data_IF_788589989553
#
_entry.id   IF_788589989553
#
_cell.length_a   1.000
_cell.length_b   1.000
_cell.length_c   1.000
_cell.angle_alpha   90.00
_cell.angle_beta   90.00
_cell.angle_gamma   90.00
#
_symmetry.space_group_name_H-M   'P 1'
#
loop_
_entity.id
_entity.type
_entity.pdbx_description
1 polymer ?
#
# COMPACT_ATOMS: atom_id res chain seq x y z
N UNK A 1 5.17 13.60 -7.38
CA UNK A 1 4.17 13.59 -7.18
C UNK A 1 2.63 14.73 -7.90
N UNK A 2 1.26 13.48 -8.55
CA UNK A 2 0.82 14.91 -8.82
C UNK A 2 -0.38 15.31 -7.63
N UNK A 3 -0.21 16.12 -6.98
CA UNK A 3 -1.08 16.67 -6.19
C UNK A 3 -2.63 16.49 -6.11
N UNK A 4 -2.90 16.89 -7.12
CA UNK A 4 -4.48 16.56 -8.05
C UNK A 4 -4.54 15.01 -7.52
N UNK A 5 -3.38 14.31 -7.91
CA UNK A 5 -3.92 12.51 -7.57
C UNK A 5 -3.69 11.61 -6.37
N UNK A 6 -2.35 12.64 -5.23
CA UNK A 6 -2.19 12.05 -4.52
C UNK A 6 -3.22 13.14 -3.27
N UNK A 7 -3.38 14.11 -3.45
CA UNK A 7 -4.56 15.16 -2.40
C UNK A 7 -5.46 15.89 -3.27
N UNK A 8 -6.57 14.91 -3.58
CA UNK A 8 -7.91 15.72 -4.20
C UNK A 8 -8.55 16.58 -3.36
N UNK A 9 -8.55 16.20 -2.10
CA UNK A 9 -9.15 17.86 -1.48
C UNK A 9 -8.91 18.68 -1.26
N UNK A 10 -7.00 19.05 -1.44
CA UNK A 10 -6.67 19.86 -1.73
C UNK A 10 -6.24 20.47 -2.36
N UNK A 11 -6.61 20.05 -3.55
CA UNK A 11 -6.41 20.53 -5.11
C UNK A 11 -7.49 21.09 -5.15
N UNK A 12 -8.82 20.28 -5.04
CA UNK A 12 -10.30 20.62 -4.82
C UNK A 12 -10.16 22.15 -3.96
N UNK A 13 -9.86 22.23 -2.61
CA UNK A 13 -9.74 23.73 -2.10
C UNK A 13 -9.48 24.25 -3.27
N UNK A 14 -7.84 24.65 -3.07
CA UNK A 14 -7.42 25.30 -4.53
C UNK A 14 -8.21 25.69 -5.90
N UNK A 15 -8.52 24.91 -6.11
CA UNK A 15 -9.31 25.12 -7.77
C UNK A 15 -10.55 25.65 -7.45
N UNK A 16 -11.70 25.55 -6.09
CA UNK A 16 -13.11 25.91 -5.84
C UNK A 16 -12.73 27.47 -5.32
N UNK A 17 -11.45 28.30 -4.75
CA UNK A 17 -11.80 28.84 -3.51
C UNK A 17 -10.37 29.94 -4.13
N UNK A 18 -9.28 29.58 -4.31
CA UNK A 18 -8.25 30.02 -4.51
C UNK A 18 -6.97 30.16 -3.41
N UNK A 19 -7.92 29.00 -2.38
CA UNK A 19 -7.45 29.37 -1.20
C UNK A 19 -7.43 27.84 -0.30
N UNK A 20 -6.72 26.95 0.28
CA UNK A 20 -6.60 25.67 0.80
C UNK A 20 -7.33 25.98 2.29
N UNK A 21 -7.21 27.25 2.86
CA UNK A 21 -7.76 27.50 4.32
C UNK A 21 -9.23 27.56 4.09
N UNK A 22 -9.71 28.82 2.91
CA UNK A 22 -11.02 28.77 2.60
C UNK A 22 -11.38 27.64 2.21
N UNK A 23 -10.92 26.59 1.77
CA UNK A 23 -11.04 25.45 1.16
C UNK A 23 -12.17 24.13 2.23
N UNK A 24 -10.84 24.24 3.25
CA UNK A 24 -11.09 23.74 4.10
C UNK A 24 -12.00 23.49 5.42
N UNK A 25 -12.20 25.28 5.60
CA UNK A 25 -13.62 25.69 6.19
C UNK A 25 -14.85 25.33 5.81
N UNK A 26 -14.83 25.91 4.85
CA UNK A 26 -16.19 26.09 3.92
C UNK A 26 -16.57 24.81 3.32
N UNK A 27 -15.85 23.90 3.68
CA UNK A 27 -16.05 22.58 2.66
C UNK A 27 -15.76 22.79 1.16
N UNK A 28 -15.62 21.25 0.06
CA UNK A 28 -15.00 21.61 -1.17
C UNK A 28 -16.54 21.14 -1.96
N UNK A 29 -18.12 20.69 -1.16
CA UNK A 29 -19.07 20.23 -1.76
C UNK A 29 -19.50 19.46 -1.00
N UNK A 30 -20.53 18.61 -1.48
CA UNK A 30 -21.43 17.66 -0.49
C UNK A 30 -20.39 16.25 -0.47
N UNK A 31 -20.49 15.74 0.29
CA UNK A 31 -19.51 14.32 0.55
C UNK A 31 -20.82 13.21 0.41
N UNK A 32 -20.75 12.01 -0.32
CA UNK A 32 -21.48 11.46 -0.15
C UNK A 32 -21.72 10.69 1.58
N UNK A 33 -23.28 10.57 1.89
CA UNK A 33 -23.12 10.27 3.32
C UNK A 33 -23.35 8.92 3.49
N UNK A 34 -21.98 8.01 3.55
CA UNK A 34 -22.37 6.71 3.99
C UNK A 34 -23.06 6.46 5.32
N UNK A 35 -24.02 5.30 5.57
CA UNK A 35 -24.42 5.16 7.08
C UNK A 35 -23.69 4.28 7.50
N UNK A 36 -22.93 5.30 8.68
CA UNK A 36 -21.51 4.64 9.23
C UNK A 36 -22.27 3.72 10.35
N UNK A 37 -21.89 2.12 10.05
CA UNK A 37 -22.05 1.50 10.86
C UNK A 37 -21.23 1.24 12.12
N UNK A 38 -21.97 0.54 13.68
CA UNK A 38 -21.51 0.89 14.59
C UNK A 38 -20.21 1.11 15.13
N UNK A 39 -18.91 0.72 14.69
CA UNK A 39 -17.60 0.59 14.86
C UNK A 39 -17.45 2.06 14.55
N UNK A 40 -17.86 2.66 12.81
CA UNK A 40 -17.49 3.44 12.44
C UNK A 40 -18.11 5.02 13.81
N UNK A 41 -19.27 4.74 13.81
CA UNK A 41 -20.04 5.70 14.65
C UNK A 41 -18.84 5.81 16.01
N UNK A 42 -18.64 4.36 16.56
CA UNK A 42 -17.79 4.69 17.70
C UNK A 42 -16.23 5.21 17.64
N UNK A 43 -15.84 5.13 16.66
CA UNK A 43 -14.43 5.48 16.10
C UNK A 43 -14.50 7.49 16.17
N UNK A 44 -15.61 7.95 16.20
CA UNK A 44 -15.95 9.00 15.42
C UNK A 44 -16.39 9.68 17.39
N UNK A 45 -16.85 8.68 17.86
CA UNK A 45 -17.17 9.15 19.46
C UNK A 45 -15.80 9.00 20.15
N UNK A 46 -15.03 8.28 19.84
CA UNK A 46 -13.90 7.99 20.83
C UNK A 46 -12.75 8.71 20.03
N UNK A 47 -12.84 9.43 18.94
CA UNK A 47 -11.88 10.23 18.13
C UNK A 47 -10.83 9.21 17.75
N UNK A 48 -10.76 7.90 17.78
CA UNK A 48 -9.46 7.40 17.08
C UNK A 48 -9.00 8.12 15.92
N UNK A 49 -7.57 7.80 16.11
CA UNK A 49 -6.61 8.63 15.26
C UNK A 49 -6.11 7.40 14.50
N UNK A 50 -6.03 5.91 15.04
CA UNK A 50 -5.75 5.23 14.03
C UNK A 50 -6.31 4.08 14.72
N UNK A 51 -6.43 2.79 14.44
CA UNK A 51 -6.68 1.19 14.99
C UNK A 51 -5.94 0.40 14.29
N UNK A 52 -5.60 -0.72 14.33
CA UNK A 52 -5.47 -2.30 14.27
C UNK A 52 -6.13 -3.07 14.82
N UNK A 53 -6.10 -4.41 14.73
CA UNK A 53 -6.61 -5.70 15.26
C UNK A 53 -5.67 -6.71 15.93
N UNK A 54 -6.37 -7.03 17.04
CA UNK A 54 -5.63 -7.18 17.89
C UNK A 54 -4.93 -8.61 17.92
N UNK A 55 -4.56 -9.00 16.62
CA UNK A 55 -3.54 -10.49 16.18
C UNK A 55 -2.83 -9.89 14.88
N UNK A 56 -3.21 -8.54 14.41
CA UNK A 56 -2.21 -7.55 13.73
C UNK A 56 -3.27 -7.76 12.18
N UNK A 57 -3.25 -6.87 11.36
CA UNK A 57 -3.98 -6.58 10.72
C UNK A 57 -3.93 -7.45 9.32
N UNK A 58 -3.26 -8.31 8.94
CA UNK A 58 -3.37 -10.06 8.41
C UNK A 58 -5.07 -10.32 8.75
N UNK A 59 -5.27 -10.20 10.16
CA UNK A 59 -6.42 -11.09 10.90
C UNK A 59 -7.80 -10.52 9.45
N UNK A 60 -7.99 -9.77 9.00
CA UNK A 60 -8.77 -8.64 7.91
C UNK A 60 -8.61 -9.47 7.05
N UNK A 61 -7.85 -9.67 6.16
CA UNK A 61 -7.84 -10.64 4.68
C UNK A 61 -7.65 -11.93 5.10
N UNK A 62 -7.60 -12.78 6.52
CA UNK A 62 -7.64 -14.05 6.68
C UNK A 62 -9.25 -14.25 7.16
N UNK A 63 -9.95 -13.39 7.66
CA UNK A 63 -11.26 -13.66 8.46
C UNK A 63 -12.26 -13.49 6.89
N UNK A 64 -11.86 -12.37 5.99
CA UNK A 64 -12.42 -12.10 4.63
C UNK A 64 -12.77 -13.35 4.03
N UNK A 65 -11.22 -14.24 3.90
CA UNK A 65 -10.85 -15.93 3.09
C UNK A 65 -11.64 -16.58 3.49
N UNK A 66 -11.75 -17.08 5.14
CA UNK A 66 -12.41 -17.50 5.62
C UNK A 66 -14.25 -17.78 5.33
N UNK A 67 -14.44 -16.04 5.75
CA UNK A 67 -15.81 -16.05 5.57
C UNK A 67 -16.39 -16.49 3.99
N UNK A 68 -15.62 -16.12 3.08
CA UNK A 68 -15.94 -16.60 1.45
C UNK A 68 -15.51 -18.13 1.07
N UNK A 69 -14.95 -18.68 1.96
CA UNK A 69 -14.57 -20.61 1.60
C UNK A 69 -16.02 -20.85 2.52
N UNK A 70 -16.55 -20.28 3.59
CA UNK A 70 -17.91 -20.99 4.17
C UNK A 70 -19.12 -20.30 3.62
N UNK A 71 -18.87 -19.06 3.12
CA UNK A 71 -20.39 -19.13 2.26
C UNK A 71 -20.57 -19.81 1.01
N UNK A 72 -19.80 -20.61 0.53
CA UNK A 72 -20.11 -21.14 -1.12
C UNK A 72 -20.38 -20.32 -1.86
N UNK A 73 -20.29 -19.12 -1.73
CA UNK A 73 -20.74 -18.02 -2.61
C UNK A 73 -19.54 -17.64 -3.79
N UNK A 74 -18.20 -17.88 -3.26
CA UNK A 74 -16.93 -17.78 -4.28
C UNK A 74 -16.24 -19.03 -3.89
N UNK A 75 -15.47 -19.13 -5.05
CA UNK A 75 -14.41 -19.90 -5.07
C UNK A 75 -12.78 -19.15 -4.80
N UNK A 76 -12.38 -19.41 -4.20
CA UNK A 76 -10.75 -18.86 -3.74
C UNK A 76 -10.24 -20.50 -4.11
N UNK A 77 -9.57 -19.99 -5.64
CA UNK A 77 -7.95 -20.50 -5.67
C UNK A 77 -6.80 -19.81 -5.38
N UNK A 78 -5.95 -20.53 -4.33
CA UNK A 78 -4.76 -20.02 -3.94
C UNK A 78 -3.73 -20.57 -5.00
N UNK A 79 -2.40 -20.10 -5.21
CA UNK A 79 -0.83 -20.51 -5.76
C UNK A 79 -1.97 -20.43 -7.45
N UNK A 80 -2.90 -20.03 -7.82
CA UNK A 80 -3.39 -20.32 -9.53
C UNK A 80 -3.21 -18.58 -9.91
N UNK A 81 -1.45 -18.38 -10.29
CA UNK A 81 -1.03 -17.41 -10.98
C UNK A 81 -2.01 -17.32 -12.35
N UNK A 82 -2.54 -16.01 -12.60
CA UNK A 82 -3.07 -15.88 -14.17
C UNK A 82 -1.81 -15.98 -15.42
N UNK A 83 -2.03 -16.46 -16.21
CA UNK A 83 -0.79 -16.29 -16.87
C UNK A 83 -1.07 -15.83 -18.75
N UNK A 84 -1.95 -15.84 -18.80
CA UNK A 84 -3.02 -15.23 -20.12
C UNK A 84 -4.17 -14.78 -20.00
N UNK A 85 -5.15 -13.94 -20.49
CA UNK A 85 -6.37 -13.68 -20.94
C UNK A 85 -6.72 -13.30 -22.14
N UNK A 86 -7.37 -14.37 -22.65
CA UNK A 86 -8.47 -14.28 -24.14
C UNK A 86 -9.51 -13.59 -24.01
N UNK A 87 -10.12 -12.66 -25.02
CA UNK A 87 -11.02 -12.66 -25.29
C UNK A 87 -12.42 -14.55 -25.68
N UNK A 88 -13.14 -14.38 -25.56
CA UNK A 88 -14.16 -15.59 -25.72
C UNK A 88 -15.86 -15.04 -26.73
N UNK A 89 -16.20 -15.79 -26.90
CA UNK A 89 -17.50 -15.52 -28.05
C UNK A 89 -18.21 -14.80 -26.83
N UNK A 90 -18.21 -14.83 -25.17
CA UNK A 90 -19.07 -14.32 -24.41
C UNK A 90 -18.54 -14.19 -23.56
N UNK A 91 -17.51 -13.90 -23.38
CA UNK A 91 -16.51 -12.52 -22.56
C UNK A 91 -14.89 -13.00 -22.49
N UNK A 92 -14.50 -13.57 -20.96
CA UNK A 92 -12.79 -13.95 -20.98
C UNK A 92 -12.81 -15.40 -21.13
N UNK A 93 -11.52 -15.92 -21.30
CA UNK A 93 -11.00 -17.29 -21.08
C UNK A 93 -9.51 -16.87 -20.57
N UNK A 94 -9.65 -17.28 -18.76
CA UNK A 94 -8.88 -16.80 -18.23
C UNK A 94 -7.45 -18.16 -17.53
N UNK A 95 -6.28 -18.04 -18.44
CA UNK A 95 -5.70 -19.22 -18.36
C UNK A 95 -4.74 -19.25 -16.98
N UNK A 96 -4.42 -20.62 -16.55
CA UNK A 96 -3.52 -20.77 -15.12
C UNK A 96 -2.55 -21.20 -15.79
N UNK A 97 -1.47 -22.17 -14.37
CA UNK A 97 -0.99 -22.69 -15.04
C UNK A 97 -1.74 -24.23 -15.06
N UNK A 98 -2.67 -24.69 -14.44
CA UNK A 98 -2.95 -25.79 -14.07
C UNK A 98 -4.74 -25.88 -15.35
N UNK A 99 -4.98 -24.81 -16.23
CA UNK A 99 -6.22 -25.25 -16.36
C UNK A 99 -6.31 -23.62 -17.27
N UNK A 100 -8.00 -23.41 -17.60
CA UNK A 100 -8.21 -22.38 -17.83
C UNK A 100 -9.97 -22.53 -17.07
N UNK A 101 -10.49 -21.19 -16.97
CA UNK A 101 -11.38 -20.55 -16.37
C UNK A 101 -11.99 -19.68 -17.24
N UNK A 102 -13.14 -19.72 -17.34
CA UNK A 102 -14.41 -18.93 -18.24
C UNK A 102 -15.02 -17.84 -17.85
N UNK A 103 -15.32 -16.92 -18.14
CA UNK A 103 -15.44 -15.74 -16.87
C UNK A 103 -15.89 -14.63 -18.05
N UNK A 104 -17.65 -14.17 -17.90
CA UNK A 104 -18.42 -13.25 -18.48
C UNK A 104 -18.00 -11.58 -18.19
N UNK A 105 -17.14 -11.78 -16.92
CA UNK A 105 -16.44 -10.45 -16.95
C UNK A 105 -15.23 -10.41 -15.99
N UNK A 106 -14.47 -9.36 -16.10
CA UNK A 106 -13.10 -9.77 -14.86
C UNK A 106 -12.95 -8.55 -14.45
N UNK A 107 -12.84 -8.79 -12.79
CA UNK A 107 -12.40 -7.52 -12.04
C UNK A 107 -10.76 -8.03 -11.67
N UNK A 108 -10.19 -6.81 -12.32
CA UNK A 108 -8.96 -7.23 -11.60
C UNK A 108 -8.28 -6.21 -11.02
N UNK A 109 -7.82 -6.95 -9.81
CA UNK A 109 -7.20 -6.45 -8.63
C UNK A 109 -5.05 -6.88 -8.37
N UNK A 110 -4.86 -6.81 -9.63
CA UNK A 110 -3.55 -7.63 -9.46
C UNK A 110 -3.26 -5.70 -9.86
N UNK A 111 -1.56 -6.05 -9.68
CA UNK A 111 -0.76 -4.65 -9.78
C UNK A 111 -0.76 -4.46 -11.37
N UNK A 112 -0.81 -2.95 -11.53
CA UNK A 112 -0.68 -2.39 -13.17
C UNK A 112 0.00 -3.34 -13.96
N UNK A 113 1.56 -3.42 -13.82
CA UNK A 113 2.39 -4.14 -14.47
C UNK A 113 2.19 -6.00 -14.14
N UNK A 114 1.30 -6.37 -13.68
CA UNK A 114 0.98 -7.65 -13.59
C UNK A 114 -0.11 -7.81 -14.27
N UNK A 115 -1.28 -7.19 -14.38
CA UNK A 115 -2.13 -6.97 -15.62
C UNK A 115 -1.43 -6.95 -16.71
N UNK A 116 -0.78 -5.86 -17.09
CA UNK A 116 -0.13 -5.29 -18.16
C UNK A 116 0.50 -6.39 -18.95
N UNK A 117 1.13 -7.51 -18.36
CA UNK A 117 1.40 -9.07 -18.65
C UNK A 117 0.76 -10.11 -19.61
N UNK A 118 -0.43 -9.82 -19.05
CA UNK A 118 -1.68 -10.93 -18.97
C UNK A 118 -2.77 -10.75 -20.04
N UNK A 119 -2.82 -9.57 -19.88
CA UNK A 119 -3.83 -8.83 -21.17
C UNK A 119 -3.78 -9.38 -22.53
N UNK A 120 -4.03 -9.43 -23.42
CA UNK A 120 -4.39 -10.22 -24.83
C UNK A 120 -3.99 -8.32 -25.58
N UNK A 121 -3.26 -8.86 -26.74
CA UNK A 121 -3.06 -8.16 -27.75
C UNK A 121 -4.02 -6.60 -28.15
N UNK A 122 -4.75 -7.36 -28.34
CA UNK A 122 -6.31 -6.40 -28.88
C UNK A 122 -6.38 -5.14 -27.48
N UNK A 123 -5.80 -5.39 -26.07
CA UNK A 123 -5.56 -4.17 -25.19
C UNK A 123 -4.25 -3.24 -25.33
N UNK A 124 -3.56 -3.26 -26.58
CA UNK A 124 -2.32 -2.74 -26.41
C UNK A 124 -2.21 -1.12 -25.76
N UNK A 125 -3.12 -0.53 -26.53
CA UNK A 125 -3.49 0.32 -25.51
C UNK A 125 -3.55 0.87 -23.71
N UNK A 126 -4.45 -0.01 -23.24
CA UNK A 126 -4.25 -0.63 -22.45
C UNK A 126 -3.53 -0.39 -21.59
N UNK A 127 -2.65 -1.69 -22.23
CA UNK A 127 -1.90 -2.49 -21.97
C UNK A 127 -0.02 -0.87 -21.27
N UNK A 128 0.38 -0.77 -22.40
CA UNK A 128 0.97 0.98 -22.13
C UNK A 128 0.82 1.54 -21.14
N UNK A 129 -0.75 1.67 -21.12
CA UNK A 129 -0.66 2.69 -19.79
C UNK A 129 -0.58 2.42 -18.66
N UNK A 130 -0.65 0.98 -18.27
CA UNK A 130 -0.54 0.06 -17.08
C UNK A 130 0.86 -0.03 -17.18
N UNK A 131 1.28 -0.04 -18.33
CA UNK A 131 3.10 -0.07 -17.96
C UNK A 131 3.80 0.94 -17.34
N UNK A 132 2.99 1.94 -17.77
CA UNK A 132 3.60 3.53 -17.53
C UNK A 132 3.12 3.94 -15.84
N UNK A 133 2.55 2.85 -15.37
CA UNK A 133 2.37 3.13 -14.00
C UNK A 133 3.71 2.38 -12.90
N UNK A 134 5.16 3.66 -12.54
CA UNK A 134 5.80 3.06 -12.04
C UNK A 134 5.32 2.88 -10.49
N UNK A 135 5.74 2.11 -9.71
CA UNK A 135 6.14 1.64 -8.46
C UNK A 135 7.44 2.09 -7.83
N UNK A 136 7.74 2.00 -6.38
CA UNK A 136 8.86 1.84 -5.62
C UNK A 136 9.10 1.00 -4.84
N UNK A 137 10.08 0.22 -4.47
CA UNK A 137 10.93 -0.41 -3.52
C UNK A 137 10.80 0.25 -2.19
N UNK A 138 10.16 -0.28 -0.74
CA UNK A 138 10.51 -0.23 0.14
C UNK A 138 11.09 -1.32 1.45
N UNK A 139 12.08 -1.01 1.95
CA UNK A 139 12.38 -2.22 2.94
C UNK A 139 11.78 -1.69 3.93
N UNK A 140 11.62 -2.71 4.86
CA UNK A 140 10.55 -2.81 6.16
C UNK A 140 11.55 -3.51 7.40
N UNK A 141 12.31 -3.20 8.21
CA UNK A 141 13.27 -3.52 8.85
C UNK A 141 12.22 -3.51 10.48
N UNK A 142 11.68 -4.27 11.25
CA UNK A 142 11.46 -4.71 12.28
C UNK A 142 12.37 -4.65 13.32
N UNK A 143 12.38 -3.68 13.88
CA UNK A 143 13.47 -3.62 14.92
C UNK A 143 12.71 -3.75 16.79
N UNK A 144 13.45 -4.93 17.56
CA UNK A 144 12.81 -4.91 18.94
C UNK A 144 13.69 -4.36 19.99
N UNK A 145 13.54 -3.84 21.14
CA UNK A 145 14.80 -3.62 22.07
C UNK A 145 14.16 -3.86 23.07
N UNK A 146 15.37 -4.33 24.24
CA UNK A 146 14.75 -4.31 25.36
C UNK A 146 14.44 -2.99 26.72
N UNK A 147 13.74 -2.75 27.21
CA UNK A 147 13.38 -1.89 27.77
C UNK A 147 12.67 -0.66 27.28
N UNK A 148 12.93 0.55 27.75
CA UNK A 148 11.83 2.12 26.74
C UNK A 148 12.78 2.72 26.40
N UNK A 149 13.53 2.49 24.91
CA UNK A 149 14.73 3.57 24.74
C UNK A 149 13.82 4.47 24.05
N UNK A 150 13.00 5.11 23.98
CA UNK A 150 12.02 5.99 23.11
C UNK A 150 12.59 7.59 23.79
N UNK A 151 13.14 8.54 22.99
CA UNK A 151 13.35 9.75 23.84
C UNK A 151 12.00 10.71 24.03
N UNK A 152 11.13 10.72 23.59
CA UNK A 152 9.80 11.20 22.99
C UNK A 152 8.48 9.79 23.07
N UNK A 153 7.65 9.89 23.46
CA UNK A 153 6.10 9.49 22.98
C UNK A 153 5.45 10.26 21.61
N UNK A 154 5.16 9.06 21.24
CA UNK A 154 4.65 9.91 19.93
C UNK A 154 4.20 8.71 18.82
N UNK A 155 3.93 8.85 17.78
CA UNK A 155 3.61 7.89 16.38
C UNK A 155 4.86 7.36 15.83
N UNK A 156 5.50 8.25 15.62
CA UNK A 156 7.27 7.96 14.94
C UNK A 156 7.70 9.30 14.43
N UNK A 157 8.55 9.27 13.44
CA UNK A 157 9.18 10.48 12.91
C UNK A 157 9.35 9.69 11.57
N UNK A 158 9.19 11.31 10.79
CA UNK A 158 9.49 11.05 8.90
C UNK A 158 11.07 11.78 8.86
N UNK A 159 11.73 11.06 7.89
CA UNK A 159 13.37 11.91 7.70
C UNK A 159 12.50 12.56 6.49
N UNK A 160 12.77 13.94 6.41
CA UNK A 160 12.76 14.44 4.96
C UNK A 160 14.06 14.05 4.21
N UNK A 161 14.10 13.86 2.79
CA UNK A 161 15.05 13.49 1.83
C UNK A 161 16.00 14.79 1.55
N UNK A 162 16.10 15.25 2.50
CA UNK A 162 17.01 16.76 2.42
C UNK A 162 18.36 16.17 3.33
N UNK A 163 17.80 15.27 4.39
CA UNK A 163 18.47 14.99 5.68
C UNK A 163 19.20 13.63 5.40
N UNK A 164 18.20 12.74 4.75
CA UNK A 164 18.64 11.47 4.49
C UNK A 164 17.46 10.38 3.52
N UNK A 165 18.07 10.53 2.03
CA UNK A 165 17.07 9.91 0.69
C UNK A 165 16.75 8.31 1.62
N UNK A 166 17.44 7.74 2.00
CA UNK A 166 17.44 6.25 2.01
C UNK A 166 16.71 6.18 2.97
N UNK A 167 16.32 6.89 4.14
CA UNK A 167 15.32 6.83 5.14
C UNK A 167 14.50 7.49 5.22
N UNK A 168 13.14 6.88 4.98
CA UNK A 168 11.63 7.33 5.19
C UNK A 168 11.06 7.91 6.44
N UNK A 169 11.13 7.42 7.69
CA UNK A 169 11.03 7.58 8.75
C UNK A 169 10.95 5.89 9.62
N UNK A 170 10.84 6.47 10.93
CA UNK A 170 10.44 5.04 12.00
C UNK A 170 9.13 5.35 12.62
N UNK A 171 8.52 4.13 12.46
CA UNK A 171 7.56 4.28 13.03
C UNK A 171 7.87 3.53 14.89
N UNK A 172 6.93 4.50 15.97
CA UNK A 172 7.49 3.62 17.61
C UNK A 172 6.02 3.05 18.00
N UNK A 173 5.96 1.54 17.42
CA UNK A 173 4.83 0.62 17.22
C UNK A 173 4.02 0.32 19.00
N UNK A 174 5.17 0.04 19.49
CA UNK A 174 4.72 -0.09 20.59
C UNK A 174 4.09 1.07 21.72
N UNK A 175 4.04 2.15 21.22
CA UNK A 175 3.71 3.30 21.31
C UNK A 175 1.82 3.49 21.38
N UNK A 176 1.34 3.11 19.96
CA UNK A 176 -0.14 3.33 19.47
C UNK A 176 -0.71 1.84 19.76
N UNK A 177 0.66 0.72 19.30
CA UNK A 177 -0.50 -0.70 19.96
C UNK A 177 0.62 -1.41 20.73
N UNK A 178 0.62 -1.16 22.35
CA UNK A 178 1.70 -1.71 23.76
C UNK A 178 1.02 -2.78 23.49
N UNK A 179 -0.28 -3.79 23.34
CA UNK A 179 -0.81 -4.39 23.34
C UNK A 179 -0.34 -5.83 22.06
N UNK A 180 0.35 -5.41 21.57
CA UNK A 180 1.12 -6.27 20.33
C UNK A 180 2.64 -6.41 20.74
N UNK A 181 2.84 -5.53 22.27
CA UNK A 181 4.16 -5.66 22.95
C UNK A 181 4.78 -7.71 23.21
N UNK A 182 5.82 -7.70 23.63
CA UNK A 182 5.69 -9.17 24.68
C UNK A 182 4.95 -9.27 25.87
N UNK A 183 4.09 -10.54 26.53
CA UNK A 183 3.18 -10.45 27.48
C UNK A 183 3.85 -10.22 28.53
N UNK A 184 5.52 -10.59 28.75
CA UNK A 184 6.17 -10.01 29.95
C UNK A 184 7.06 -9.12 29.36
N UNK A 185 8.48 -8.44 30.21
CA UNK A 185 9.23 -7.44 29.88
C UNK A 185 8.80 -6.36 29.46
N UNK A 186 9.08 -5.38 29.84
CA UNK A 186 9.61 -4.20 29.29
C UNK A 186 9.98 -4.12 27.63
N UNK A 187 9.78 -4.13 26.23
CA UNK A 187 9.96 -3.76 25.22
C UNK A 187 9.68 -2.59 24.51
N UNK A 188 10.65 -2.30 23.52
CA UNK A 188 10.20 -1.22 22.49
C UNK A 188 10.41 -2.23 20.92
N UNK A 189 9.09 -1.59 20.50
CA UNK A 189 9.07 -2.57 18.97
C UNK A 189 9.11 -0.93 18.18
N UNK A 190 10.06 -1.12 16.90
CA UNK A 190 10.24 -0.22 15.81
C UNK A 190 10.00 -0.63 14.40
N UNK A 191 9.76 0.51 13.58
CA UNK A 191 9.61 -0.35 12.30
C UNK A 191 10.28 1.04 11.19
N UNK A 192 11.37 0.22 10.60
CA UNK A 192 12.17 1.37 10.23
C UNK A 192 11.80 1.45 8.28
N UNK A 193 11.24 2.48 7.83
CA UNK A 193 10.96 2.34 6.50
C UNK A 193 12.25 2.83 5.56
N UNK A 194 12.48 2.62 4.43
CA UNK A 194 13.45 2.89 3.79
C UNK A 194 13.32 2.65 2.14
N UNK A 195 14.00 3.35 1.25
CA UNK A 195 14.19 3.39 -0.33
C UNK A 195 12.92 4.39 -0.30
N UNK A 196 12.08 3.73 -1.09
CA UNK A 196 10.58 4.85 -1.67
C UNK A 196 11.44 5.16 -3.32
N UNK A 197 11.34 6.21 -3.69
CA UNK A 197 11.42 7.16 -4.90
C UNK A 197 13.21 6.80 -4.75
N UNK A 198 14.32 6.68 -3.75
CA UNK A 198 15.54 6.35 -3.61
C UNK A 198 16.14 4.98 -3.64
N UNK A 199 15.25 4.09 -3.54
CA UNK A 199 15.66 2.43 -3.14
C UNK A 199 17.34 2.19 -4.04
N UNK A 200 16.70 2.94 -5.59
CA UNK A 200 18.11 1.86 -6.06
C UNK A 200 19.15 3.09 -5.98
N UNK A 201 18.50 4.08 -6.06
CA UNK A 201 20.08 5.48 -5.48
C UNK A 201 20.43 4.82 -4.62
N UNK A 202 20.19 4.22 -3.35
CA UNK A 202 20.92 4.16 -1.56
C UNK A 202 21.31 3.10 -1.73
N UNK A 203 20.80 2.22 -2.31
CA UNK A 203 20.69 0.57 -1.85
C UNK A 203 21.23 -0.26 -3.10
N UNK A 204 21.34 0.39 -4.20
CA UNK A 204 21.78 -0.17 -5.56
C UNK A 204 20.10 -1.61 -5.90
N UNK A 205 20.22 -1.88 -6.55
CA UNK A 205 19.10 -3.24 -7.54
C UNK A 205 18.63 -4.08 -6.73
N UNK A 206 17.27 -4.20 -6.48
CA UNK A 206 16.30 -4.73 -5.77
C UNK A 206 16.42 -6.04 -5.52
N UNK A 207 17.10 -6.56 -6.55
CA UNK A 207 17.10 -8.11 -6.84
C UNK A 207 18.83 -9.13 -6.46
N UNK A 208 19.20 -7.62 -6.27
CA UNK A 208 21.20 -8.26 -5.43
C UNK A 208 21.13 -7.78 -4.28
N UNK A 209 20.69 -6.36 -3.64
CA UNK A 209 20.38 -5.96 -2.03
C UNK A 209 20.28 -7.10 -1.19
N UNK A 210 21.36 -6.99 -0.26
CA UNK A 210 21.33 -8.10 1.05
C UNK A 210 20.26 -7.32 2.23
N UNK A 211 20.00 -8.76 2.67
CA UNK A 211 18.94 -8.24 4.52
C UNK A 211 20.15 -7.96 5.04
N UNK A 212 21.16 -8.33 5.47
CA UNK A 212 21.98 -7.97 6.21
C UNK A 212 22.45 -6.34 6.08
N UNK A 213 22.56 -5.69 4.60
CA UNK A 213 22.98 -4.35 4.70
C UNK A 213 21.83 -3.58 4.72
N UNK A 214 20.24 -3.66 4.70
CA UNK A 214 19.31 -3.19 5.26
C UNK A 214 19.06 -3.17 6.79
N UNK A 215 19.02 -4.28 7.58
CA UNK A 215 19.27 -4.44 8.45
C UNK A 215 20.41 -3.51 9.48
N UNK A 216 21.56 -3.84 8.98
CA UNK A 216 22.63 -3.04 9.21
C UNK A 216 22.19 -1.16 9.17
N UNK A 217 21.51 -0.64 7.92
CA UNK A 217 21.01 0.94 7.74
C UNK A 217 20.84 1.37 8.63
N UNK A 218 19.17 0.30 8.46
CA UNK A 218 18.17 0.16 9.60
C UNK A 218 18.77 0.87 11.32
N UNK A 219 19.57 -0.45 11.62
CA UNK A 219 19.78 -0.60 13.17
C UNK A 219 20.87 0.91 13.26
N UNK A 220 21.92 1.44 12.38
CA UNK A 220 22.36 2.37 12.34
C UNK A 220 21.34 4.16 12.45
N UNK A 221 20.78 3.74 11.92
CA UNK A 221 19.80 5.10 11.67
C UNK A 221 19.09 5.14 13.02
N UNK A 222 18.44 3.72 13.52
CA UNK A 222 17.84 4.09 15.15
C UNK A 222 18.78 4.48 16.06
N UNK A 223 19.85 4.02 15.90
CA UNK A 223 20.98 4.40 17.12
C UNK A 223 21.52 5.67 16.87
N UNK A 224 21.32 6.79 15.62
CA UNK A 224 21.82 7.84 15.64
C UNK A 224 20.18 8.63 15.79
N UNK A 225 19.65 8.70 15.55
CA UNK A 225 18.34 9.26 15.91
C UNK A 225 17.44 8.99 17.17
N UNK A 226 17.90 7.98 17.64
CA UNK A 226 16.96 7.54 19.16
C UNK A 226 18.18 7.18 20.36
N UNK A 227 19.38 7.68 19.63
CA UNK A 227 20.54 7.49 20.90
C UNK A 227 20.62 6.37 21.97
N UNK A 228 20.06 5.22 20.96
CA UNK A 228 20.56 3.74 21.59
C UNK A 228 21.37 3.06 21.08
N UNK A 229 22.46 2.08 22.10
CA UNK A 229 23.51 2.02 21.42
C UNK A 229 23.69 0.41 21.85
N UNK A 230 22.81 -0.44 22.68
CA UNK A 230 22.13 -1.59 22.67
C UNK A 230 21.71 -1.97 21.19
N UNK A 231 22.30 -3.29 21.01
CA UNK A 231 21.72 -4.19 19.97
C UNK A 231 20.51 -4.53 19.83
N UNK A 232 19.44 -4.49 19.05
CA UNK A 232 17.56 -5.08 18.97
C UNK A 232 18.14 -6.33 19.28
N UNK A 233 16.95 -6.87 20.19
CA UNK A 233 16.76 -8.54 20.97
C UNK A 233 16.27 -9.36 19.62
N UNK A 234 15.53 -8.65 18.83
CA UNK A 234 15.06 -9.26 17.90
C UNK A 234 14.71 -8.80 16.62
N UNK A 235 14.78 -8.90 15.27
CA UNK A 235 15.18 -8.07 13.97
C UNK A 235 14.09 -9.32 13.13
N UNK A 236 13.64 -8.31 11.86
CA UNK A 236 12.88 -8.67 10.82
C UNK A 236 12.82 -7.88 9.75
N UNK A 237 13.53 -8.36 8.55
CA UNK A 237 13.77 -7.49 7.50
C UNK A 237 12.87 -8.42 6.16
N UNK A 238 12.17 -7.41 5.98
CA UNK A 238 11.05 -7.81 4.48
C UNK A 238 11.60 -6.60 3.11
N UNK A 239 11.39 -7.14 2.00
CA UNK A 239 11.70 -6.11 1.12
C UNK A 239 10.32 -6.32 0.07
N UNK A 240 9.94 -5.05 0.08
CA UNK A 240 8.69 -5.07 -0.48
C UNK A 240 8.93 -4.43 -2.14
N UNK A 241 9.11 -5.18 -3.30
CA UNK A 241 9.31 -4.94 -4.34
C UNK A 241 8.12 -4.02 -5.66
N UNK A 242 8.20 -3.13 -5.85
CA UNK A 242 7.19 -2.36 -6.42
C UNK A 242 5.95 -2.45 -5.88
N UNK A 243 5.96 -1.65 -4.78
CA UNK A 243 4.89 -1.97 -3.43
C UNK A 243 3.94 -0.56 -3.61
N UNK A 244 4.74 0.44 -3.80
CA UNK A 244 3.90 1.50 -3.36
C UNK A 244 3.47 1.84 -5.07
N UNK A 245 2.52 1.99 -5.76
CA UNK A 245 2.71 2.98 -6.87
C UNK A 245 2.78 4.49 -6.79
N UNK A 246 3.48 5.00 -8.05
CA UNK A 246 3.45 6.49 -7.64
C UNK A 246 2.81 7.21 -9.11
N UNK A 247 1.83 8.47 -8.64
CA UNK A 247 0.84 8.81 -9.21
C UNK A 247 1.67 10.04 -9.85
N UNK A 248 2.36 9.94 -10.55
CA UNK A 248 3.11 11.00 -11.22
C UNK A 248 2.19 12.00 -12.05
N UNK A 249 2.80 13.10 -12.30
CA UNK A 249 1.95 14.30 -13.25
C UNK A 249 1.14 13.40 -14.40
N UNK A 250 0.15 13.79 -14.40
CA UNK A 250 -0.88 13.51 -15.75
C UNK A 250 -1.63 11.78 -15.20
N UNK A 251 -1.08 11.16 -13.98
CA UNK A 251 -1.97 9.86 -14.16
C UNK A 251 -3.49 10.05 -14.06
N UNK A 252 -3.88 11.04 -13.43
CA UNK A 252 -5.65 11.28 -13.91
C UNK A 252 -6.03 11.30 -15.00
N UNK A 253 -4.93 11.58 -15.81
CA UNK A 253 -5.52 10.96 -17.31
C UNK A 253 -5.01 10.32 -17.86
N UNK A 254 -4.51 9.18 -17.25
CA UNK A 254 -3.94 7.67 -17.36
C UNK A 254 -5.27 6.98 -16.92
N UNK A 255 -5.50 7.12 -15.88
CA UNK A 255 -6.81 6.25 -15.22
C UNK A 255 -8.10 6.86 -15.79
N UNK A 256 -8.64 7.96 -16.81
CA UNK A 256 -9.80 8.28 -17.46
C UNK A 256 -9.46 7.82 -18.68
N UNK A 257 -8.09 7.25 -19.30
CA UNK A 257 -7.97 7.16 -20.39
C UNK A 257 -8.31 5.77 -20.77
N UNK A 258 -7.47 4.84 -19.72
CA UNK A 258 -7.75 3.35 -19.29
C UNK A 258 -9.63 2.98 -19.22
N UNK A 259 -10.08 3.65 -18.39
CA UNK A 259 -11.55 3.91 -18.19
C UNK A 259 -12.21 3.84 -19.54
N UNK A 260 -12.04 5.30 -20.22
CA UNK A 260 -12.65 5.44 -21.33
C UNK A 260 -11.87 4.11 -22.48
N UNK A 261 -11.02 3.69 -22.19
CA UNK A 261 -10.67 2.71 -23.48
C UNK A 261 -11.35 1.23 -23.28
N UNK A 262 -11.63 0.92 -21.56
CA UNK A 262 -12.05 -0.41 -21.62
C UNK A 262 -13.89 -0.11 -21.78
N UNK A 263 -14.71 0.90 -21.75
CA UNK A 263 -15.72 1.23 -22.45
C UNK A 263 -16.09 1.69 -23.26
N UNK A 264 -15.55 2.64 -24.16
CA UNK A 264 -15.68 2.62 -25.45
C UNK A 264 -15.55 0.83 -26.67
N UNK A 265 -14.46 0.20 -26.33
CA UNK A 265 -14.07 -0.98 -26.50
C UNK A 265 -15.18 -2.31 -26.20
N UNK A 266 -16.18 -1.85 -25.33
CA UNK A 266 -17.23 -3.23 -24.40
C UNK A 266 -16.49 -3.95 -24.07
N UNK A 267 -15.33 -4.08 -23.17
CA UNK A 267 -14.44 -4.77 -22.71
C UNK A 267 -15.20 -5.05 -21.15
N UNK A 268 -15.62 -6.55 -20.75
CA UNK A 268 -16.32 -7.29 -19.45
C UNK A 268 -15.23 -7.10 -18.43
N UNK A 269 -14.46 -5.87 -18.57
CA UNK A 269 -13.20 -6.16 -17.10
C UNK A 269 -13.72 -4.67 -16.77
N UNK A 270 -12.96 -4.59 -15.16
CA UNK A 270 -13.17 -3.43 -14.40
C UNK A 270 -12.08 -3.49 -13.99
N UNK A 271 -11.44 -2.56 -13.27
CA UNK A 271 -9.65 -2.56 -12.82
C UNK A 271 -9.99 -1.90 -11.57
N UNK A 272 -9.26 -2.20 -10.32
CA UNK A 272 -9.58 -1.83 -8.91
C UNK A 272 -7.94 -2.41 -8.55
N UNK A 273 -7.79 -1.86 -7.17
CA UNK A 273 -6.52 -1.15 -6.53
C UNK A 273 -5.54 -0.07 -7.36
#
# INVERSE_FOLDING_TARGET
LSVRSCFPPLFNAEQKRGSLTLGLLLGSGPTPQISAGPLAQRSVKESWAQWSLKSGVEALPESLSDYLQRSGRAQLQKEAAVKHIQPSASGWKVHLEDGVISADHIISALPAKALSCVLPPTCQSLIQQLQDISSVTVAVVNLEYEGSILPVKGFGHLVPSSEDKGLLGVVYDSVPFPEHNRPSGQTTRLTVMMGGAWFQEEFGDPETVTTEHLLARATESVSCHLGVTSAPGWTHVALHKDCIPQYRLGHFRTVESMRSFIKKKNLSLSLIG
#
